data_IF_633544438614
#
_entry.id   IF_633544438614
#
_cell.length_a   1.000
_cell.length_b   1.000
_cell.length_c   1.000
_cell.angle_alpha   90.00
_cell.angle_beta   90.00
_cell.angle_gamma   90.00
#
_symmetry.space_group_name_H-M   'P 1'
#
loop_
_entity.id
_entity.type
_entity.pdbx_description
1 polymer ?
#
# COMPACT_ATOMS: atom_id res chain seq x y z
N UNK A 1 6.38 -42.29 27.80
CA UNK A 1 6.28 -42.37 26.54
C UNK A 1 5.68 -43.06 26.21
N UNK A 2 4.77 -42.84 24.68
CA UNK A 2 4.48 -41.74 24.11
C UNK A 2 2.95 -41.68 23.84
N UNK A 3 2.46 -40.57 23.90
CA UNK A 3 0.81 -40.07 23.07
C UNK A 3 1.06 -39.17 22.77
N UNK A 4 2.15 -38.97 21.20
CA UNK A 4 2.55 -37.49 20.62
C UNK A 4 0.96 -38.13 19.31
N UNK A 5 -0.05 -37.17 19.15
CA UNK A 5 -0.94 -37.54 17.84
C UNK A 5 -1.87 -36.36 18.58
N UNK A 6 -2.47 -34.82 18.50
CA UNK A 6 -2.99 -34.22 18.76
C UNK A 6 -2.48 -32.79 18.19
N UNK A 7 -1.95 -32.51 17.43
CA UNK A 7 -1.45 -31.71 16.94
C UNK A 7 -1.17 -31.67 15.38
N UNK A 8 -2.54 -32.26 14.33
CA UNK A 8 -2.98 -31.87 13.07
C UNK A 8 -3.92 -31.42 13.20
N UNK A 9 -5.43 -30.73 13.19
CA UNK A 9 -6.34 -30.98 12.78
C UNK A 9 -6.96 -28.81 12.88
N UNK A 10 -6.33 -27.76 12.67
CA UNK A 10 -6.48 -26.95 12.45
C UNK A 10 -6.18 -26.27 11.12
N UNK A 11 -6.35 -26.79 10.02
CA UNK A 11 -5.88 -26.27 8.62
C UNK A 11 -6.57 -26.55 7.70
N UNK A 12 -7.88 -26.34 7.56
CA UNK A 12 -8.83 -26.01 6.28
C UNK A 12 -9.96 -25.39 6.91
N UNK A 13 -9.36 -23.47 6.56
CA UNK A 13 -10.10 -22.47 6.98
C UNK A 13 -9.26 -22.24 5.13
N UNK A 14 -9.33 -23.06 4.43
CA UNK A 14 -9.13 -22.07 3.03
C UNK A 14 -9.83 -20.98 2.94
N UNK A 15 -9.83 -20.16 3.74
CA UNK A 15 -10.70 -19.10 2.76
C UNK A 15 -9.57 -18.07 1.57
N UNK A 16 -9.83 -19.09 0.78
CA UNK A 16 -9.32 -18.50 -0.54
C UNK A 16 -10.39 -17.14 -1.06
N UNK A 17 -10.12 -15.96 -0.77
CA UNK A 17 -10.37 -14.76 -1.08
C UNK A 17 -9.81 -14.42 -2.19
N UNK A 18 -10.38 -14.85 -3.17
CA UNK A 18 -9.56 -13.91 -4.77
C UNK A 18 -9.26 -12.61 -3.99
N UNK A 19 -8.34 -11.95 -4.10
CA UNK A 19 -8.34 -10.50 -3.96
C UNK A 19 -9.43 -9.79 -5.12
N UNK A 20 -10.29 -8.92 -4.71
CA UNK A 20 -11.43 -8.54 -4.89
C UNK A 20 -10.66 -7.43 -5.79
N UNK A 21 -10.55 -7.41 -7.38
CA UNK A 21 -10.50 -6.11 -8.06
C UNK A 21 -11.23 -4.92 -7.49
N UNK A 22 -10.82 -3.70 -7.44
CA UNK A 22 -11.42 -2.56 -7.39
C UNK A 22 -10.65 -1.87 -8.21
N UNK A 23 -11.37 -1.33 -8.67
CA UNK A 23 -11.34 -0.48 -10.03
C UNK A 23 -10.51 0.73 -9.88
N UNK A 24 -11.02 1.54 -8.56
CA UNK A 24 -10.33 2.56 -7.64
C UNK A 24 -9.32 2.49 -7.27
N UNK A 25 -9.31 1.29 -6.65
CA UNK A 25 -7.97 0.93 -6.26
C UNK A 25 -6.48 1.00 -7.46
N UNK A 26 -6.93 0.01 -8.20
CA UNK A 26 -6.27 0.04 -9.61
C UNK A 26 -6.03 1.29 -10.17
N UNK A 27 -7.09 2.41 -10.16
CA UNK A 27 -6.85 3.62 -10.86
C UNK A 27 -5.80 4.24 -9.72
N UNK A 28 -5.59 4.31 -8.67
CA UNK A 28 -4.97 5.12 -7.98
C UNK A 28 -3.72 4.72 -7.98
N UNK A 29 -2.91 3.39 -8.18
CA UNK A 29 -1.99 2.64 -7.55
C UNK A 29 -1.66 2.99 -9.46
N UNK A 30 -2.20 3.07 -10.51
CA UNK A 30 -1.77 3.12 -11.85
C UNK A 30 -1.18 4.72 -11.82
N UNK A 31 -2.11 5.84 -11.30
CA UNK A 31 -1.38 6.84 -11.04
C UNK A 31 -0.11 7.30 -10.53
N UNK A 32 0.16 6.61 -9.25
CA UNK A 32 1.33 6.71 -8.49
C UNK A 32 2.60 6.26 -9.23
N UNK A 33 2.30 5.19 -10.45
CA UNK A 33 3.11 4.43 -11.04
C UNK A 33 3.60 5.77 -12.04
N UNK A 34 2.64 6.12 -12.91
CA UNK A 34 2.89 7.14 -13.53
C UNK A 34 3.45 8.68 -13.51
N UNK A 35 3.09 9.15 -12.37
CA UNK A 35 3.54 10.41 -11.72
C UNK A 35 4.77 9.93 -10.50
N UNK A 36 5.51 9.00 -10.74
CA UNK A 36 6.61 8.29 -10.52
C UNK A 36 7.34 7.95 -11.34
N UNK A 37 6.86 7.63 -12.52
CA UNK A 37 7.59 7.37 -13.59
C UNK A 37 8.14 8.79 -14.14
N UNK A 38 6.83 9.51 -14.33
CA UNK A 38 7.61 11.02 -14.64
C UNK A 38 8.28 12.13 -14.12
N UNK A 39 7.91 11.78 -13.15
CA UNK A 39 9.26 11.89 -11.93
C UNK A 39 10.59 12.19 -11.99
N UNK A 40 10.91 10.87 -12.52
CA UNK A 40 12.18 10.44 -12.40
C UNK A 40 12.36 10.01 -14.01
N UNK A 41 12.12 10.43 -14.87
CA UNK A 41 12.68 10.04 -15.91
C UNK A 41 13.45 10.84 -16.39
N UNK A 42 13.61 12.63 -15.52
CA UNK A 42 14.99 13.01 -16.34
C UNK A 42 15.76 13.32 -14.57
N UNK A 43 15.58 12.36 -13.74
CA UNK A 43 16.38 12.11 -12.38
C UNK A 43 17.75 11.45 -12.73
N UNK A 44 19.21 12.19 -12.55
CA UNK A 44 20.32 11.57 -13.14
C UNK A 44 21.16 11.16 -11.65
N UNK A 45 21.04 11.59 -10.74
CA UNK A 45 21.34 11.43 -9.02
C UNK A 45 20.60 10.55 -8.06
N UNK A 46 20.67 9.58 -7.15
CA UNK A 46 19.95 8.81 -6.53
C UNK A 46 19.68 10.05 -5.63
N UNK A 47 18.18 10.41 -4.68
CA UNK A 47 17.83 11.73 -3.62
C UNK A 47 18.42 10.87 -2.39
N UNK A 48 19.07 11.69 -1.23
CA UNK A 48 18.84 11.12 0.00
C UNK A 48 17.37 10.90 0.52
N UNK A 49 17.45 10.20 1.61
CA UNK A 49 16.26 9.78 2.23
C UNK A 49 15.27 10.73 2.05
N UNK A 50 15.88 12.00 3.07
CA UNK A 50 15.21 13.13 3.47
C UNK A 50 14.75 13.83 2.16
N UNK A 51 15.20 13.55 1.00
CA UNK A 51 14.62 14.29 -0.39
C UNK A 51 13.65 13.43 -0.95
N UNK A 52 13.88 11.66 -0.94
CA UNK A 52 13.30 11.19 -1.36
C UNK A 52 11.68 10.95 -0.75
N UNK A 53 11.56 11.10 0.56
CA UNK A 53 10.60 11.36 1.36
C UNK A 53 9.81 12.60 1.01
N UNK A 54 10.58 13.58 0.76
CA UNK A 54 9.67 14.92 0.00
C UNK A 54 8.97 14.66 -1.13
N UNK A 55 10.17 14.04 -2.56
CA UNK A 55 9.59 13.63 -3.30
C UNK A 55 8.14 12.84 -3.51
N UNK A 56 8.00 11.98 -2.81
CA UNK A 56 7.21 11.16 -2.26
C UNK A 56 5.69 11.92 -1.99
N UNK A 57 5.61 12.47 -1.20
CA UNK A 57 4.72 13.51 -1.01
C UNK A 57 4.51 13.92 -1.81
N UNK A 58 4.93 14.72 -2.99
CA UNK A 58 4.89 15.51 -3.91
C UNK A 58 3.96 14.64 -4.79
N UNK A 59 4.37 13.22 -4.81
CA UNK A 59 3.86 12.39 -5.75
C UNK A 59 2.50 11.92 -5.82
N UNK A 60 2.92 11.65 -4.44
CA UNK A 60 1.10 11.05 -3.67
C UNK A 60 0.09 12.71 -3.64
N UNK A 61 0.56 13.84 -3.47
CA UNK A 61 -0.25 14.85 -3.80
C UNK A 61 -0.63 14.73 -5.09
N UNK A 62 0.27 14.35 -6.13
CA UNK A 62 -0.36 14.57 -7.51
C UNK A 62 -1.99 13.82 -7.82
N UNK A 63 -1.72 12.80 -6.68
CA UNK A 63 -2.95 11.42 -7.24
C UNK A 63 -3.88 11.36 -6.14
N UNK A 64 -3.66 12.73 -5.07
CA UNK A 64 -4.79 12.21 -4.36
C UNK A 64 -6.75 12.56 -4.72
N UNK A 65 -6.50 12.59 -5.41
CA UNK A 65 -8.04 12.74 -6.27
C UNK A 65 -8.64 10.57 -6.52
N UNK A 66 -7.38 10.06 -6.64
CA UNK A 66 -7.59 8.78 -7.11
C UNK A 66 -7.50 8.03 -5.85
N UNK A 67 -6.62 8.89 -4.61
CA UNK A 67 -6.53 7.64 -3.23
C UNK A 67 -7.88 8.34 -2.72
N UNK A 68 -8.32 9.26 -2.99
CA UNK A 68 -9.62 10.01 -2.21
C UNK A 68 -10.78 8.62 -2.90
N UNK A 69 -11.12 8.62 -4.29
CA UNK A 69 -12.04 8.20 -4.31
C UNK A 69 -11.67 6.37 -4.45
N UNK A 70 -10.18 5.80 -4.43
CA UNK A 70 -9.91 4.31 -3.51
C UNK A 70 -10.78 3.97 -2.40
N UNK A 71 -11.04 5.08 -1.90
CA UNK A 71 -11.57 5.04 0.26
C UNK A 71 -12.91 5.83 0.41
N UNK A 72 -13.47 6.14 -0.94
CA UNK A 72 -14.99 6.85 -0.89
C UNK A 72 -16.25 5.78 -0.45
N UNK A 73 -15.80 4.44 -0.64
CA UNK A 73 -16.89 3.63 -0.29
C UNK A 73 -16.94 3.22 1.20
N UNK A 74 -18.10 1.82 1.65
CA UNK A 74 -18.00 1.36 2.98
C UNK A 74 -17.28 0.26 2.78
N UNK A 75 -15.96 0.07 3.98
CA UNK A 75 -14.67 -0.74 3.97
C UNK A 75 -15.90 -1.88 3.84
N UNK A 76 -15.24 -3.35 3.32
CA UNK A 76 -15.91 -4.41 3.19
C UNK A 76 -15.82 -5.13 4.50
N UNK A 77 -16.67 -5.59 4.82
CA UNK A 77 -16.75 -6.47 5.78
C UNK A 77 -15.46 -7.79 5.76
N UNK A 78 -14.46 -7.56 6.74
CA UNK A 78 -13.40 -8.50 6.75
C UNK A 78 -12.18 -7.42 5.79
N UNK A 79 -11.87 -6.40 5.24
CA UNK A 79 -11.11 -5.86 5.24
C UNK A 79 -10.12 -5.23 5.80
N UNK A 80 -8.78 -5.43 5.36
CA UNK A 80 -7.91 -4.89 6.86
C UNK A 80 -8.48 -3.31 7.80
N UNK A 81 -8.62 -2.72 6.87
CA UNK A 81 -9.46 -1.31 7.53
C UNK A 81 -10.24 -1.95 8.23
N UNK A 82 -11.53 -2.69 8.28
CA UNK A 82 -12.50 -2.96 9.31
C UNK A 82 -11.99 -3.88 10.52
N UNK A 83 -11.30 -4.64 9.94
CA UNK A 83 -10.25 -5.65 11.54
C UNK A 83 -9.06 -4.76 11.99
N UNK A 84 -9.10 -3.42 11.53
CA UNK A 84 -8.07 -2.99 12.45
C UNK A 84 -8.79 -2.17 13.19
N UNK A 85 -9.99 -1.31 12.62
CA UNK A 85 -10.93 -0.52 13.55
C UNK A 85 -11.46 -1.74 14.88
N UNK A 86 -12.22 -3.02 14.38
CA UNK A 86 -12.87 -3.66 15.24
C UNK A 86 -11.85 -4.18 16.09
N UNK A 87 -10.52 -4.70 15.87
CA UNK A 87 -9.52 -4.96 17.14
C UNK A 87 -8.91 -3.71 18.32
N UNK A 88 -9.67 -2.51 17.81
CA UNK A 88 -9.29 -1.04 18.43
C UNK A 88 -7.36 -0.87 17.97
N UNK A 89 -7.09 -1.53 16.61
CA UNK A 89 -5.63 -1.11 16.87
C UNK A 89 -5.84 0.29 16.17
N UNK A 90 -6.81 1.01 15.45
CA UNK A 90 -6.31 2.15 15.44
C UNK A 90 -8.10 2.92 15.67
N UNK A 91 -7.75 4.15 16.49
CA UNK A 91 -9.07 4.68 16.73
C UNK A 91 -9.07 6.75 15.96
N UNK A 92 -9.79 7.00 15.35
CA UNK A 92 -9.76 8.25 14.42
C UNK A 92 -9.40 8.32 13.49
N UNK A 93 -8.47 7.40 12.78
CA UNK A 93 -7.75 7.49 11.33
C UNK A 93 -8.64 6.81 10.55
N UNK A 94 -9.00 7.61 9.12
CA UNK A 94 -10.06 7.27 8.60
C UNK A 94 -8.89 6.21 7.55
N UNK A 95 -9.83 5.95 6.45
CA UNK A 95 -9.03 4.95 5.45
C UNK A 95 -8.01 5.34 4.54
N UNK A 96 -8.30 6.81 4.03
CA UNK A 96 -8.03 7.84 3.34
C UNK A 96 -6.39 8.49 3.84
N UNK A 97 -6.56 8.76 5.32
CA UNK A 97 -5.03 8.56 6.00
C UNK A 97 -4.43 7.50 5.70
N UNK A 98 -4.93 6.16 5.66
CA UNK A 98 -4.00 4.75 6.01
C UNK A 98 -3.48 4.81 4.84
N UNK A 99 -4.50 5.09 3.39
CA UNK A 99 -3.96 5.07 2.07
C UNK A 99 -2.79 6.14 1.85
N UNK A 100 -3.32 7.23 2.09
CA UNK A 100 -2.51 7.53 2.16
C UNK A 100 -0.83 7.98 2.91
N UNK A 101 -0.37 7.15 3.95
CA UNK A 101 0.38 6.14 4.13
C UNK A 101 1.26 5.33 3.57
N UNK A 102 0.13 4.04 2.97
CA UNK A 102 0.73 2.99 2.38
C UNK A 102 1.22 3.96 0.65
N UNK A 103 0.29 4.80 0.01
CA UNK A 103 1.25 5.05 -1.27
C UNK A 103 2.20 6.07 -1.10
N UNK A 104 2.75 6.72 0.40
CA UNK A 104 3.83 7.60 0.55
C UNK A 104 5.25 6.90 0.77
N UNK A 105 5.35 4.93 1.37
CA UNK A 105 6.05 4.52 1.63
C UNK A 105 6.34 3.56 -0.48
N UNK A 106 5.00 3.26 -0.72
CA UNK A 106 5.27 2.48 -2.07
C UNK A 106 6.00 3.59 -2.67
N UNK A 107 5.74 4.68 -2.85
CA UNK A 107 6.55 5.74 -4.14
C UNK A 107 7.73 5.42 -3.18
N UNK A 108 7.78 5.62 -1.89
CA UNK A 108 9.31 6.04 -1.49
C UNK A 108 10.69 4.43 -1.88
N UNK A 109 10.10 3.39 -1.84
CA UNK A 109 10.46 2.16 -2.48
C UNK A 109 10.66 2.19 -4.14
N UNK A 110 9.62 2.54 -4.53
CA UNK A 110 9.97 2.79 -6.22
C UNK A 110 10.85 3.49 -6.60
N UNK A 111 11.05 5.01 -5.82
CA UNK A 111 11.78 5.92 -5.94
C UNK A 111 13.29 4.99 -5.87
N UNK A 112 13.52 4.25 -4.54
CA UNK A 112 14.88 3.49 -4.24
C UNK A 112 15.19 2.33 -5.25
N UNK A 113 14.47 1.77 -5.78
CA UNK A 113 14.74 0.49 -6.80
C UNK A 113 14.96 1.10 -8.06
N UNK A 114 14.06 2.26 -8.65
CA UNK A 114 14.92 2.65 -9.74
C UNK A 114 15.96 3.71 -9.64
N UNK A 115 16.81 4.12 -8.36
CA UNK A 115 18.35 4.29 -8.76
C UNK A 115 19.18 2.57 -8.40
N UNK A 116 18.90 2.08 -7.85
CA UNK A 116 19.58 0.82 -7.52
C UNK A 116 19.68 -0.33 -8.68
N UNK A 117 18.30 -0.22 -9.51
CA UNK A 117 18.34 -0.43 -10.69
C UNK A 117 19.96 -0.21 -11.92
N UNK A 118 20.07 1.25 -11.80
CA UNK A 118 21.12 2.04 -11.68
C UNK A 118 22.56 2.21 -11.69
N UNK A 119 23.22 0.98 -10.85
CA UNK A 119 24.19 1.00 -10.14
C UNK A 119 24.90 -0.70 -10.31
N UNK A 120 23.84 -1.01 -10.85
CA UNK A 120 24.64 -2.56 -11.22
C UNK A 120 24.88 -2.58 -12.61
#
# INVERSE_FOLDING_TARGET
MPLTAALLLIASGSIATEPVRSAELDAANDCLVAETRDWLHNKSHAPEAAERWRWARVIVARCDDEIAASTGGKPAPGETYSRLVDQGAIVGVSRRHIRNSEALYYVDRMISEHFEDKTS
#
